data_IF_094769103877
#
_entry.id   IF_094769103877
#
_cell.length_a   1.000
_cell.length_b   1.000
_cell.length_c   1.000
_cell.angle_alpha   90.00
_cell.angle_beta   90.00
_cell.angle_gamma   90.00
#
_symmetry.space_group_name_H-M   'P 1'
#
loop_
_entity.id
_entity.type
_entity.pdbx_description
1 polymer ?
#
# COMPACT_ATOMS: atom_id res chain seq x y z
N UNK A 1 15.90 -16.90 -20.31
CA UNK A 1 16.01 -15.92 -20.08
C UNK A 1 14.83 -15.21 -19.12
N UNK A 2 14.68 -15.88 -17.82
CA UNK A 2 13.41 -16.33 -17.25
C UNK A 2 14.25 -15.17 -15.80
N UNK A 3 14.90 -14.99 -16.00
CA UNK A 3 15.84 -13.81 -14.60
C UNK A 3 14.68 -12.63 -14.02
N UNK A 4 14.11 -12.16 -15.33
CA UNK A 4 13.45 -11.10 -15.51
C UNK A 4 11.96 -11.25 -15.06
N UNK A 5 11.29 -12.53 -15.31
CA UNK A 5 10.03 -12.73 -15.29
C UNK A 5 9.96 -13.41 -13.81
N UNK A 6 10.82 -13.44 -13.08
CA UNK A 6 10.88 -14.47 -11.85
C UNK A 6 10.49 -13.14 -10.53
N UNK A 7 10.06 -13.86 -9.81
CA UNK A 7 10.48 -12.94 -8.24
C UNK A 7 11.70 -12.51 -8.07
N UNK A 8 12.20 -11.35 -8.20
CA UNK A 8 13.51 -10.45 -7.96
C UNK A 8 14.02 -11.38 -6.11
N UNK A 9 15.46 -12.02 -6.08
CA UNK A 9 15.62 -11.37 -4.65
C UNK A 9 15.11 -10.50 -3.77
N UNK A 10 15.44 -10.33 -2.12
CA UNK A 10 15.15 -9.34 -1.55
C UNK A 10 16.06 -8.82 -1.54
N UNK A 11 17.57 -9.30 -2.22
CA UNK A 11 19.28 -8.59 -1.79
C UNK A 11 19.29 -7.84 -3.24
N UNK A 12 18.50 -8.39 -4.30
CA UNK A 12 18.56 -7.44 -5.31
C UNK A 12 17.28 -6.55 -5.53
N UNK A 13 16.01 -6.67 -4.83
CA UNK A 13 14.73 -5.80 -5.06
C UNK A 13 15.18 -4.67 -4.14
N UNK A 14 15.84 -4.63 -2.88
CA UNK A 14 15.99 -4.21 -1.63
C UNK A 14 17.42 -2.91 -2.16
N UNK A 15 18.62 -3.14 -2.76
CA UNK A 15 19.74 -2.79 -2.87
C UNK A 15 18.68 -1.33 -4.66
N UNK A 16 18.20 -2.14 -5.47
CA UNK A 16 17.63 -1.28 -6.13
C UNK A 16 16.67 0.00 -5.32
N UNK A 17 15.85 -0.59 -5.40
CA UNK A 17 14.63 0.50 -4.11
C UNK A 17 15.73 1.44 -3.47
N UNK A 18 16.36 1.48 -3.14
CA UNK A 18 17.58 2.13 -2.18
C UNK A 18 17.98 3.16 -3.21
N UNK A 19 18.35 2.33 -4.32
CA UNK A 19 19.00 3.09 -5.52
C UNK A 19 18.24 4.73 -6.03
N UNK A 20 17.04 3.53 -6.10
CA UNK A 20 16.08 4.87 -6.78
C UNK A 20 15.53 6.20 -5.44
N UNK A 21 15.37 5.34 -4.21
CA UNK A 21 15.23 6.62 -3.40
C UNK A 21 16.64 7.60 -3.13
N UNK A 22 17.48 6.77 -2.94
CA UNK A 22 19.25 7.61 -3.27
C UNK A 22 18.71 8.73 -4.36
N UNK A 23 18.81 8.27 -5.57
CA UNK A 23 18.34 9.25 -6.67
C UNK A 23 17.82 10.03 -6.30
N UNK A 24 16.30 9.91 -5.67
CA UNK A 24 15.35 10.81 -5.11
C UNK A 24 15.58 11.84 -4.67
N UNK A 25 16.37 11.69 -3.45
CA UNK A 25 17.32 12.39 -2.33
C UNK A 25 17.90 13.37 -3.00
N UNK A 26 18.64 13.01 -4.11
CA UNK A 26 20.44 13.57 -4.72
C UNK A 26 19.07 15.02 -5.59
N UNK A 27 17.84 14.31 -5.88
CA UNK A 27 17.23 15.62 -6.78
C UNK A 27 16.36 15.97 -6.11
N UNK A 28 16.17 15.90 -5.03
CA UNK A 28 15.52 16.98 -3.61
C UNK A 28 13.73 16.69 -4.06
N UNK A 29 13.44 15.07 -4.32
CA UNK A 29 12.75 15.11 -4.75
C UNK A 29 11.94 14.37 -3.58
N UNK A 30 10.47 14.12 -3.33
CA UNK A 30 9.94 13.27 -1.97
C UNK A 30 9.11 12.09 -3.09
N UNK A 31 9.20 10.73 -1.99
CA UNK A 31 8.22 9.75 -2.39
C UNK A 31 7.23 9.54 -1.08
N UNK A 32 6.46 10.61 -2.06
CA UNK A 32 4.95 10.70 -0.84
C UNK A 32 4.17 10.08 -2.24
N UNK A 33 3.27 8.79 -1.47
CA UNK A 33 2.09 8.64 -2.18
C UNK A 33 0.87 9.03 -1.19
N UNK A 34 0.87 9.25 -0.42
CA UNK A 34 -0.25 9.35 0.89
C UNK A 34 -1.30 10.83 0.09
N UNK A 35 0.18 12.00 -0.04
CA UNK A 35 0.23 13.25 -0.33
C UNK A 35 -1.03 13.76 -1.52
N UNK A 36 -1.04 12.36 -2.59
CA UNK A 36 -1.55 12.41 -4.12
C UNK A 36 -2.98 12.16 -3.27
N UNK A 37 -3.64 11.86 -2.37
CA UNK A 37 -4.63 11.47 -2.29
C UNK A 37 -5.62 13.00 -1.96
N UNK A 38 -5.36 13.31 -0.56
CA UNK A 38 -4.90 15.00 -0.43
C UNK A 38 -4.86 15.93 -1.60
N UNK A 39 -4.08 15.67 -2.75
CA UNK A 39 -3.91 16.23 -3.97
C UNK A 39 -5.33 15.88 -4.81
N UNK A 40 -5.61 14.76 -4.66
CA UNK A 40 -6.86 14.55 -5.91
C UNK A 40 -7.75 15.13 -5.54
N UNK A 41 -8.29 15.22 -4.24
CA UNK A 41 -9.55 15.64 -3.31
C UNK A 41 -9.55 17.21 -3.78
N UNK A 42 -8.30 18.15 -3.59
CA UNK A 42 -8.10 19.24 -4.04
C UNK A 42 -8.80 19.68 -5.44
N UNK A 43 -8.15 18.60 -6.40
CA UNK A 43 -8.37 18.64 -7.61
C UNK A 43 -9.75 18.66 -8.00
N UNK A 44 -10.36 17.87 -7.29
CA UNK A 44 -12.08 17.70 -7.15
C UNK A 44 -12.59 18.24 -6.64
N UNK A 45 -12.41 19.33 -5.98
CA UNK A 45 -12.83 20.96 -6.11
C UNK A 45 -13.24 21.13 -4.20
N UNK A 46 -12.69 20.00 -3.62
CA UNK A 46 -12.83 20.10 -1.82
C UNK A 46 -12.02 21.51 -1.14
N UNK A 47 -11.55 22.20 -1.92
CA UNK A 47 -10.95 23.19 -1.24
C UNK A 47 -12.27 24.45 -1.45
N UNK A 48 -13.38 23.88 -1.82
CA UNK A 48 -14.90 24.90 -1.33
C UNK A 48 -15.19 24.45 -0.19
N UNK A 49 -15.32 22.84 -0.09
CA UNK A 49 -15.53 22.45 1.45
C UNK A 49 -14.64 22.76 2.45
N UNK A 50 -13.34 23.02 2.53
CA UNK A 50 -12.31 22.72 3.48
C UNK A 50 -10.88 23.70 3.36
N UNK A 51 -10.54 24.48 4.92
CA UNK A 51 -9.31 25.09 4.32
C UNK A 51 -8.14 24.06 4.19
N UNK A 52 -8.38 22.75 4.80
CA UNK A 52 -7.30 21.77 4.62
C UNK A 52 -6.88 21.51 2.80
N UNK A 53 -8.30 21.66 1.99
CA UNK A 53 -7.37 21.31 0.69
C UNK A 53 -6.97 22.89 -0.17
N UNK A 54 -7.57 24.16 0.93
CA UNK A 54 -6.92 25.11 -0.09
C UNK A 54 -5.57 25.50 0.65
N UNK A 55 -4.65 24.68 -0.77
CA UNK A 55 -3.06 24.64 -1.18
C UNK A 55 -2.99 24.84 -2.23
N UNK A 56 -1.53 25.04 -2.91
CA UNK A 56 -1.35 25.03 -3.96
C UNK A 56 -1.12 23.38 -4.61
N UNK A 57 -1.94 23.15 -5.42
CA UNK A 57 -1.78 21.55 -5.52
C UNK A 57 -0.62 21.45 -6.61
N UNK A 58 -0.17 22.44 -7.69
CA UNK A 58 0.66 22.51 -8.83
C UNK A 58 2.07 22.37 -8.51
N UNK A 59 2.29 22.20 -6.83
CA UNK A 59 3.38 22.24 -6.40
C UNK A 59 3.64 20.59 -6.19
N UNK A 60 2.47 20.14 -6.17
CA UNK A 60 2.67 18.22 -5.98
C UNK A 60 2.99 17.39 -6.81
N UNK A 61 2.91 18.21 -8.30
CA UNK A 61 3.42 17.44 -9.34
C UNK A 61 3.74 16.03 -9.12
N UNK A 62 5.16 16.61 -9.15
CA UNK A 62 6.46 15.19 -8.44
C UNK A 62 5.70 14.06 -8.54
N UNK A 63 4.96 14.53 -7.05
CA UNK A 63 4.14 13.45 -6.40
C UNK A 63 2.93 12.75 -7.34
N UNK A 64 2.47 13.05 -7.99
CA UNK A 64 1.28 12.50 -9.41
C UNK A 64 1.87 11.49 -10.47
N UNK A 65 3.31 12.48 -10.68
CA UNK A 65 3.65 11.37 -11.80
C UNK A 65 4.47 10.07 -10.89
N UNK A 66 4.91 10.31 -9.24
CA UNK A 66 5.27 8.74 -8.70
C UNK A 66 4.40 7.95 -8.62
N UNK A 67 3.10 8.22 -8.69
CA UNK A 67 1.81 7.39 -8.20
C UNK A 67 1.29 7.07 -9.92
N UNK A 68 1.55 7.68 -11.21
CA UNK A 68 1.56 7.78 -12.45
C UNK A 68 2.05 5.95 -12.34
N UNK A 69 3.27 6.11 -12.32
CA UNK A 69 4.44 5.30 -12.97
C UNK A 69 4.33 4.42 -11.89
N UNK A 70 4.50 4.40 -10.49
CA UNK A 70 3.61 3.16 -9.77
C UNK A 70 2.63 2.29 -10.10
N UNK A 71 1.67 3.22 -11.08
CA UNK A 71 0.39 2.11 -12.12
C UNK A 71 0.83 1.96 -12.85
N UNK A 72 1.55 2.35 -13.69
CA UNK A 72 2.31 2.11 -14.77
C UNK A 72 3.16 0.51 -14.72
N UNK A 73 3.88 0.59 -13.89
CA UNK A 73 5.02 0.24 -13.31
C UNK A 73 4.35 -1.49 -12.71
N UNK A 74 3.26 -1.00 -12.18
CA UNK A 74 2.70 -1.90 -11.41
C UNK A 74 1.32 -2.74 -12.63
N UNK A 75 0.84 -2.41 -13.06
CA UNK A 75 0.50 -3.06 -14.59
C UNK A 75 0.87 -3.79 -15.61
N UNK A 76 2.63 -2.95 -15.79
CA UNK A 76 3.59 -4.00 -16.71
C UNK A 76 4.05 -5.10 -15.76
N UNK A 77 4.41 -5.17 -14.59
CA UNK A 77 4.62 -6.06 -13.48
C UNK A 77 3.56 -7.12 -13.69
N UNK A 78 2.36 -6.79 -13.57
CA UNK A 78 1.22 -7.96 -13.35
C UNK A 78 1.10 -8.51 -14.88
N UNK A 79 1.35 -7.67 -16.26
CA UNK A 79 0.88 -8.53 -17.14
C UNK A 79 1.84 -8.77 -17.88
N UNK A 80 2.76 -8.22 -18.35
CA UNK A 80 4.27 -8.33 -18.62
C UNK A 80 5.49 -9.18 -18.41
N UNK A 81 5.36 -8.76 -17.01
CA UNK A 81 6.39 -9.85 -16.42
C UNK A 81 6.22 -10.47 -15.75
N UNK A 82 5.20 -11.03 -14.94
CA UNK A 82 4.73 -12.24 -13.83
C UNK A 82 4.06 -13.19 -15.18
N UNK A 83 4.45 -14.61 -14.95
CA UNK A 83 4.10 -15.60 -15.81
C UNK A 83 2.49 -16.24 -14.93
N UNK A 84 2.94 -16.65 -13.55
CA UNK A 84 1.96 -16.60 -12.82
C UNK A 84 1.39 -15.51 -11.85
N UNK A 85 0.35 -14.82 -11.63
CA UNK A 85 0.04 -14.49 -10.46
C UNK A 85 -0.12 -14.88 -9.24
N UNK A 86 0.15 -15.99 -8.79
CA UNK A 86 0.31 -16.60 -7.41
C UNK A 86 1.28 -16.30 -6.91
N UNK A 87 0.93 -15.75 -5.51
CA UNK A 87 2.26 -14.94 -4.45
C UNK A 87 2.77 -16.50 -3.45
N UNK A 88 4.06 -16.83 -3.84
CA UNK A 88 4.47 -18.00 -3.74
C UNK A 88 4.49 -17.57 -1.90
N UNK A 89 3.38 -18.03 -0.76
CA UNK A 89 3.44 -18.15 0.14
C UNK A 89 3.29 -19.36 1.13
N UNK A 90 3.97 -19.54 2.59
CA UNK A 90 4.74 -20.57 3.26
C UNK A 90 3.01 -21.98 3.31
N UNK A 91 3.29 -22.55 3.16
CA UNK A 91 1.99 -24.03 3.12
C UNK A 91 1.75 -23.97 4.44
N UNK A 92 2.55 -23.38 6.09
CA UNK A 92 1.46 -23.10 7.11
C UNK A 92 0.77 -22.13 6.69
N UNK A 93 0.77 -21.42 6.33
CA UNK A 93 0.27 -19.44 6.07
C UNK A 93 -1.27 -20.22 5.45
N UNK A 94 -1.42 -21.24 4.17
CA UNK A 94 -2.18 -21.75 3.34
C UNK A 94 -3.01 -22.46 4.17
N UNK A 95 -2.79 -23.29 4.98
CA UNK A 95 -3.46 -23.80 5.80
C UNK A 95 -4.26 -23.29 7.15
N UNK A 96 -3.29 -21.83 7.72
CA UNK A 96 -4.25 -20.86 8.45
C UNK A 96 -5.64 -20.15 7.40
N UNK A 97 -5.07 -19.85 6.42
CA UNK A 97 -6.04 -19.22 5.79
C UNK A 97 -7.38 -19.37 5.25
N UNK A 98 -7.17 -21.26 4.67
CA UNK A 98 -8.13 -22.12 5.20
C UNK A 98 -8.98 -22.15 6.06
N UNK A 99 -8.44 -22.16 7.41
CA UNK A 99 -9.36 -22.60 8.43
C UNK A 99 -9.90 -21.53 9.08
N UNK A 100 -10.15 -19.86 8.15
CA UNK A 100 -9.90 -18.87 8.57
C UNK A 100 -11.33 -18.43 6.81
N UNK A 101 -11.71 -19.78 6.12
CA UNK A 101 -12.75 -19.56 5.49
C UNK A 101 -12.04 -18.82 4.04
N UNK A 102 -10.66 -18.43 4.07
CA UNK A 102 -10.09 -18.26 2.98
C UNK A 102 -9.30 -19.21 1.69
N UNK A 103 -10.18 -19.50 0.78
CA UNK A 103 -9.25 -20.46 0.12
C UNK A 103 -9.24 -20.32 -1.23
N UNK A 104 -8.83 -19.03 -1.39
CA UNK A 104 -7.76 -18.67 -2.68
C UNK A 104 -6.22 -17.87 -2.10
N UNK A 105 -6.22 -18.27 -1.12
CA UNK A 105 -5.11 -17.70 -0.75
C UNK A 105 -4.18 -18.66 -0.90
N UNK A 106 -2.88 -18.16 -1.55
CA UNK A 106 -1.84 -18.71 -2.61
C UNK A 106 -2.56 -19.29 -3.51
N UNK A 107 -3.52 -18.77 -4.02
CA UNK A 107 -3.95 -19.39 -5.65
C UNK A 107 -4.19 -18.26 -6.76
N UNK A 108 -4.26 -17.00 -5.83
CA UNK A 108 -4.58 -15.81 -6.77
C UNK A 108 -3.66 -14.76 -5.89
N UNK A 109 -3.38 -13.42 -6.41
CA UNK A 109 -2.66 -12.38 -6.20
C UNK A 109 -3.52 -12.04 -4.54
N UNK A 110 -4.62 -11.79 -4.65
CA UNK A 110 -5.38 -11.35 -3.69
C UNK A 110 -6.79 -12.05 -2.96
N UNK A 111 -7.23 -12.61 -1.99
CA UNK A 111 -8.03 -13.37 -2.04
C UNK A 111 -8.78 -12.94 -2.51
N UNK A 112 -9.94 -13.55 -3.28
CA UNK A 112 -11.38 -13.59 -3.79
C UNK A 112 -12.66 -13.29 -2.75
N UNK A 113 -12.23 -13.96 -1.74
CA UNK A 113 -13.19 -13.88 -0.63
C UNK A 113 -13.52 -12.45 -0.04
N UNK A 114 -12.22 -11.92 -0.32
CA UNK A 114 -12.59 -9.89 0.43
C UNK A 114 -12.47 -9.11 -1.08
N UNK A 115 -11.64 -9.21 -2.21
CA UNK A 115 -11.53 -8.68 -3.38
C UNK A 115 -12.31 -8.93 -4.90
N UNK A 116 -12.86 -9.82 -4.57
CA UNK A 116 -13.56 -10.71 -5.61
C UNK A 116 -14.86 -9.54 -5.85
N UNK A 117 -15.59 -9.58 -6.99
CA UNK A 117 -16.61 -8.70 -7.39
C UNK A 117 -17.82 -9.20 -6.83
N UNK A 118 -17.94 -10.75 -6.38
CA UNK A 118 -19.26 -10.89 -5.64
C UNK A 118 -18.81 -10.79 -3.98
N UNK A 119 -17.72 -10.91 -3.44
CA UNK A 119 -17.36 -10.82 -2.34
C UNK A 119 -17.52 -9.38 -1.97
N UNK A 120 -17.57 -8.14 -2.66
CA UNK A 120 -17.97 -6.73 -2.64
C UNK A 120 -19.36 -6.60 -2.89
N UNK A 121 -20.07 -7.07 -3.51
CA UNK A 121 -21.61 -7.48 -2.97
C UNK A 121 -22.32 -7.88 -1.48
N UNK A 122 -21.47 -8.40 -0.98
CA UNK A 122 -22.14 -8.87 0.37
C UNK A 122 -21.80 -7.55 1.26
N UNK A 123 -22.96 -6.71 2.31
CA UNK A 123 -22.72 -5.86 2.51
C UNK A 123 -22.04 -5.87 3.98
N UNK A 124 -21.71 -6.77 4.63
CA UNK A 124 -20.34 -6.86 5.52
C UNK A 124 -19.08 -7.05 5.50
N UNK A 125 -18.52 -7.36 4.26
CA UNK A 125 -17.10 -6.95 3.59
C UNK A 125 -17.39 -5.81 2.78
N UNK A 126 -18.32 -5.27 1.76
CA UNK A 126 -17.94 -4.05 1.70
C UNK A 126 -17.86 -2.68 3.10
N UNK A 127 -18.67 -2.78 4.08
CA UNK A 127 -18.82 -2.02 5.14
C UNK A 127 -17.41 -2.26 5.64
N UNK A 128 -16.46 -3.28 5.79
CA UNK A 128 -15.25 -3.62 6.05
C UNK A 128 -14.48 -2.94 5.56
N UNK A 129 -14.61 -3.15 4.12
CA UNK A 129 -13.34 -2.53 2.85
C UNK A 129 -13.33 -1.05 3.78
N UNK A 130 -14.66 -0.21 3.42
CA UNK A 130 -14.92 1.13 3.40
C UNK A 130 -14.64 1.71 5.08
N UNK A 131 -14.52 0.82 5.58
CA UNK A 131 -14.47 1.53 7.18
C UNK A 131 -12.35 1.51 7.58
N UNK A 132 -12.29 0.22 6.56
CA UNK A 132 -10.96 -0.08 6.55
C UNK A 132 -9.97 1.12 5.58
N UNK A 133 -10.63 1.61 4.38
CA UNK A 133 -10.02 2.62 4.05
C UNK A 133 -10.02 4.30 4.62
N UNK A 134 -11.28 4.33 5.43
CA UNK A 134 -11.60 5.65 6.65
C UNK A 134 -10.68 5.45 7.66
N UNK A 135 -10.43 4.23 8.49
CA UNK A 135 -8.67 4.16 8.90
C UNK A 135 -7.78 4.65 8.74
N UNK A 136 -7.07 4.14 7.38
CA UNK A 136 -6.26 4.03 6.56
C UNK A 136 -6.03 5.72 6.23
N UNK A 137 -6.92 6.03 5.64
CA UNK A 137 -6.45 7.69 5.13
C UNK A 137 -7.19 8.42 6.92
N UNK A 138 -7.86 8.08 7.48
CA UNK A 138 -7.90 8.97 8.54
C UNK A 138 -5.55 8.75 9.45
N UNK A 139 -6.07 7.58 9.83
CA UNK A 139 -4.40 7.28 10.26
C UNK A 139 -3.69 7.89 9.75
N UNK A 140 -3.19 8.37 8.14
CA UNK A 140 -2.37 8.56 7.42
C UNK A 140 -2.00 10.26 7.84
N UNK A 141 -3.54 10.73 8.12
CA UNK A 141 -3.51 12.04 8.36
C UNK A 141 -2.99 12.66 9.73
N UNK A 142 -3.20 11.60 10.64
CA UNK A 142 -3.22 11.79 11.90
C UNK A 142 -1.65 11.86 12.35
N UNK A 143 -1.07 10.33 11.48
CA UNK A 143 0.28 10.43 11.54
C UNK A 143 1.10 11.33 11.03
N UNK A 144 0.56 11.91 10.11
CA UNK A 144 1.19 12.99 9.83
C UNK A 144 1.83 12.02 7.99
N UNK A 145 1.73 11.14 7.38
CA UNK A 145 2.38 10.19 6.69
C UNK A 145 2.02 8.45 6.93
N UNK A 146 1.97 8.32 5.40
CA UNK A 146 1.65 6.88 5.29
C UNK A 146 3.11 5.70 5.56
N UNK A 147 3.33 4.70 5.10
CA UNK A 147 4.52 3.88 5.43
C UNK A 147 5.60 4.29 4.04
N UNK A 148 5.08 4.33 3.21
CA UNK A 148 6.16 5.29 1.92
C UNK A 148 6.76 6.37 2.95
N UNK A 149 6.08 7.41 3.69
CA UNK A 149 6.83 8.49 3.75
C UNK A 149 7.57 8.05 5.32
N UNK A 150 6.73 6.93 6.31
CA UNK A 150 7.71 6.89 7.54
C UNK A 150 8.68 5.57 7.82
N UNK A 151 8.11 4.84 7.22
CA UNK A 151 8.98 3.50 7.24
C UNK A 151 9.74 3.70 5.98
N UNK A 152 9.77 3.96 4.56
CA UNK A 152 10.86 4.11 3.52
C UNK A 152 11.98 5.51 3.76
N UNK A 153 11.46 6.64 3.79
CA UNK A 153 11.97 7.75 3.58
C UNK A 153 12.12 7.95 5.35
N UNK A 154 11.31 7.80 6.13
CA UNK A 154 12.05 8.56 7.53
C UNK A 154 12.69 7.68 8.40
N UNK A 155 12.58 6.50 8.68
CA UNK A 155 13.57 5.43 9.32
C UNK A 155 15.16 5.59 8.58
N UNK A 156 14.93 5.87 6.83
CA UNK A 156 16.29 6.11 5.99
C UNK A 156 17.53 7.10 6.62
N UNK A 157 16.06 8.62 7.10
CA UNK A 157 16.26 9.38 7.60
C UNK A 157 16.67 9.64 9.22
N UNK A 158 16.61 8.23 9.85
CA UNK A 158 16.45 8.02 11.51
C UNK A 158 15.76 9.01 12.10
N UNK A 159 14.68 9.58 11.73
CA UNK A 159 13.50 9.87 12.37
C UNK A 159 12.91 9.26 13.72
N UNK A 160 13.19 9.48 14.77
CA UNK A 160 12.35 8.91 15.61
C UNK A 160 11.04 8.99 15.81
N UNK A 161 10.54 10.22 15.21
CA UNK A 161 8.88 10.26 14.88
C UNK A 161 8.50 8.86 14.29
N UNK A 162 9.02 8.97 13.00
CA UNK A 162 8.91 7.97 11.97
C UNK A 162 9.09 6.67 12.82
N UNK A 163 9.85 6.36 13.52
CA UNK A 163 10.06 4.78 14.12
C UNK A 163 9.07 4.48 15.49
N UNK A 164 8.24 5.37 15.81
CA UNK A 164 7.19 5.49 16.49
C UNK A 164 6.03 5.07 15.99
N UNK A 165 5.50 5.77 14.77
CA UNK A 165 4.80 5.57 13.50
C UNK A 165 4.83 4.28 12.98
N UNK A 166 5.98 3.55 12.64
CA UNK A 166 6.33 2.81 11.93
C UNK A 166 5.42 1.16 13.41
N UNK A 167 6.24 1.40 14.30
CA UNK A 167 5.96 0.49 15.44
C UNK A 167 4.24 0.57 15.62
N UNK A 168 3.36 1.31 15.70
CA UNK A 168 2.00 1.71 15.91
C UNK A 168 1.84 0.82 14.52
N UNK A 169 2.33 1.10 13.36
CA UNK A 169 1.23 0.27 11.93
C UNK A 169 1.55 -1.30 11.85
N UNK A 170 2.80 -1.83 12.34
CA UNK A 170 3.00 -3.14 12.50
C UNK A 170 2.35 -3.44 13.66
N UNK A 171 1.53 -3.30 15.09
CA UNK A 171 0.90 -2.99 15.88
C UNK A 171 -0.79 -3.22 15.55
N UNK A 172 -1.08 -2.07 14.68
CA UNK A 172 -2.76 -2.24 13.91
C UNK A 172 -2.62 -3.36 13.22
N UNK A 173 -1.35 -3.96 12.34
CA UNK A 173 -1.59 -4.74 11.57
C UNK A 173 -1.52 -6.03 11.90
N UNK A 174 -0.82 -6.60 13.02
CA UNK A 174 -0.73 -7.68 14.01
C UNK A 174 -1.65 -7.98 14.43
N UNK A 175 -2.36 -6.77 15.50
CA UNK A 175 -4.26 -7.00 15.71
C UNK A 175 -5.08 -7.33 14.64
N UNK A 176 -5.24 -6.75 12.85
CA UNK A 176 -5.72 -6.77 12.03
C UNK A 176 -5.62 -8.19 11.98
N UNK A 177 -4.37 -8.80 11.97
CA UNK A 177 -4.11 -10.62 11.37
C UNK A 177 -4.85 -11.40 12.69
N UNK A 178 -4.40 -11.18 13.75
CA UNK A 178 -4.86 -12.35 14.49
C UNK A 178 -5.97 -12.21 15.41
N UNK A 179 -6.81 -11.04 15.18
CA UNK A 179 -7.52 -10.58 16.00
C UNK A 179 -9.08 -10.39 15.12
N UNK A 180 -9.03 -9.27 14.09
CA UNK A 180 -9.87 -8.89 13.35
C UNK A 180 -10.34 -10.02 12.22
N UNK A 181 -9.28 -10.60 11.20
CA UNK A 181 -9.58 -10.95 10.19
C UNK A 181 -9.99 -12.56 10.45
N UNK A 182 -9.50 -13.24 11.28
CA UNK A 182 -10.10 -14.57 11.90
C UNK A 182 -11.74 -15.09 12.47
N UNK A 183 -12.24 -13.75 13.11
CA UNK A 183 -13.55 -13.22 13.49
C UNK A 183 -14.09 -12.39 12.40
N UNK A 184 -13.54 -12.28 10.68
CA UNK A 184 -14.63 -11.65 9.73
C UNK A 184 -15.30 -12.50 9.41
N UNK A 185 -14.88 -13.76 9.28
CA UNK A 185 -15.36 -14.89 8.41
C UNK A 185 -16.44 -15.80 9.31
#
# INVERSE_FOLDING_TARGET
MDFIFEPWPWYVGGPMIGLVFLSLLFLDKSFGMSSNLRTFCAICGAGKTSSFFKFDWKAQRWNLIVVLGAIIGGWLGANLLSHDNVVAISEATIHQLESINIKTGGKNYVPDELFGIEALKKPKILAFLVLGGFFVGFGTRYAGGCTSGHAISGLSNLQIVSLFAVIGFFIGGLIMNHIILPNLF
#
